data_IF_134571183619
#
_entry.id   IF_134571183619
#
_cell.length_a   1.000
_cell.length_b   1.000
_cell.length_c   1.000
_cell.angle_alpha   90.00
_cell.angle_beta   90.00
_cell.angle_gamma   90.00
#
_symmetry.space_group_name_H-M   'P 1'
#
loop_
_entity.id
_entity.type
_entity.pdbx_description
1 polymer ?
#
# COMPACT_ATOMS: atom_id res chain seq x y z
N UNK A 1 -23.74 19.37 2.92
CA UNK A 1 -24.03 18.09 2.24
C UNK A 1 -23.86 16.70 2.73
N UNK A 2 -24.48 15.42 2.35
CA UNK A 2 -24.57 14.61 3.29
C UNK A 2 -23.17 13.71 3.52
N UNK A 3 -22.05 13.36 4.36
CA UNK A 3 -21.08 12.70 3.69
C UNK A 3 -21.43 11.40 3.42
N UNK A 4 -21.36 10.14 2.79
CA UNK A 4 -22.12 8.96 2.48
C UNK A 4 -21.08 8.11 3.52
N UNK A 5 -21.68 6.93 3.87
CA UNK A 5 -21.01 5.81 4.35
C UNK A 5 -20.52 5.20 3.43
N UNK A 6 -18.94 5.19 3.18
CA UNK A 6 -18.41 4.28 2.90
C UNK A 6 -18.14 2.72 3.51
N UNK A 7 -19.04 1.59 2.82
CA UNK A 7 -18.94 -0.11 2.98
C UNK A 7 -17.45 -0.39 3.63
N UNK A 8 -17.06 -0.78 4.60
CA UNK A 8 -16.50 -1.67 5.29
C UNK A 8 -16.05 -3.22 4.43
N UNK A 9 -15.71 -3.06 3.02
CA UNK A 9 -15.43 -4.58 2.60
C UNK A 9 -14.09 -4.95 3.20
N UNK A 10 -14.77 -6.48 4.18
CA UNK A 10 -13.82 -6.44 4.71
C UNK A 10 -12.53 -7.61 3.99
N UNK A 11 -11.63 -7.47 4.31
CA UNK A 11 -10.42 -8.34 4.18
C UNK A 11 -10.13 -9.66 4.69
N UNK A 12 -10.47 -10.88 4.27
CA UNK A 12 -10.33 -12.38 4.56
C UNK A 12 -9.16 -13.07 5.35
N UNK A 13 -8.65 -12.43 6.47
CA UNK A 13 -7.57 -12.87 6.81
C UNK A 13 -7.00 -14.23 6.40
N UNK A 14 -6.19 -14.64 5.67
CA UNK A 14 -6.04 -16.48 5.59
C UNK A 14 -4.91 -16.53 6.74
N UNK A 15 -5.22 -18.23 7.10
CA UNK A 15 -4.39 -18.39 8.31
C UNK A 15 -3.02 -19.09 7.98
N UNK A 16 -2.60 -17.74 8.04
CA UNK A 16 -0.72 -17.90 8.06
C UNK A 16 0.01 -19.52 8.75
N UNK A 17 0.78 -20.80 8.41
CA UNK A 17 1.33 -21.60 9.08
C UNK A 17 2.17 -20.77 9.80
N UNK A 18 2.45 -20.10 10.51
CA UNK A 18 3.94 -19.16 11.17
C UNK A 18 3.76 -19.76 12.85
N UNK A 19 4.70 -20.76 12.59
CA UNK A 19 5.10 -20.86 14.20
C UNK A 19 5.43 -19.40 15.34
N UNK A 20 4.35 -19.17 16.57
CA UNK A 20 3.89 -18.22 17.55
C UNK A 20 5.16 -16.91 17.58
N UNK A 21 5.83 -16.52 16.84
CA UNK A 21 6.55 -15.15 17.09
C UNK A 21 5.16 -14.35 17.75
N UNK A 22 5.07 -13.88 19.00
CA UNK A 22 4.17 -12.89 19.21
C UNK A 22 4.14 -11.28 18.45
N UNK A 23 3.51 -11.50 17.78
CA UNK A 23 3.75 -10.23 16.60
C UNK A 23 1.43 -9.99 16.98
N UNK A 24 1.80 -8.49 16.90
CA UNK A 24 0.40 -7.97 17.18
C UNK A 24 0.05 -7.18 15.34
N UNK A 25 -1.14 -7.46 15.02
CA UNK A 25 -1.41 -7.20 13.67
C UNK A 25 -2.53 -5.59 13.92
N UNK A 26 -2.07 -5.15 12.96
CA UNK A 26 -2.65 -3.60 13.09
C UNK A 26 -2.83 -3.76 11.63
N UNK A 27 -4.44 -3.34 11.52
CA UNK A 27 -5.25 -2.94 10.64
C UNK A 27 -4.65 -1.57 9.81
N UNK A 28 -3.85 -1.01 8.84
CA UNK A 28 -3.82 0.46 7.99
C UNK A 28 -4.62 0.13 6.60
N UNK A 29 -4.96 1.76 6.43
CA UNK A 29 -5.88 2.05 5.06
C UNK A 29 -4.71 1.67 3.75
N UNK A 30 -5.24 0.58 3.16
CA UNK A 30 -4.30 0.37 2.21
C UNK A 30 -4.15 1.37 1.11
N UNK A 31 -5.30 2.37 1.02
CA UNK A 31 -5.42 3.10 0.23
C UNK A 31 -3.95 3.86 -0.88
N UNK A 32 -3.72 4.31 -1.46
CA UNK A 32 -2.30 4.95 -2.11
C UNK A 32 -1.35 4.27 -1.60
N UNK A 33 -1.08 3.53 -1.20
CA UNK A 33 0.12 2.45 -0.70
C UNK A 33 1.45 2.90 -1.71
N UNK A 34 0.52 1.75 -2.52
CA UNK A 34 1.25 1.61 -3.90
C UNK A 34 1.40 2.75 -5.17
N UNK A 35 1.12 3.75 -4.73
CA UNK A 35 0.98 5.46 -5.65
C UNK A 35 2.33 6.46 -4.59
N UNK A 36 2.42 6.31 -3.62
CA UNK A 36 3.11 6.51 -2.26
C UNK A 36 4.28 6.53 -2.72
N UNK A 37 5.25 7.30 -2.60
CA UNK A 37 7.01 7.61 -2.78
C UNK A 37 7.51 7.02 -1.71
N UNK A 38 8.01 5.81 -0.97
CA UNK A 38 8.40 5.46 -0.32
C UNK A 38 9.81 6.29 0.37
N UNK A 39 10.57 6.69 -1.28
CA UNK A 39 11.72 7.38 -1.01
C UNK A 39 11.58 9.58 -0.49
N UNK A 40 10.31 9.47 -1.29
CA UNK A 40 10.73 11.01 -1.09
C UNK A 40 9.04 11.18 -0.44
N UNK A 41 7.67 10.42 -0.35
CA UNK A 41 6.79 10.70 0.37
C UNK A 41 5.66 10.93 -0.61
N UNK A 42 5.20 12.08 -1.76
CA UNK A 42 4.59 12.15 -2.53
C UNK A 42 3.62 11.32 -3.36
N UNK A 43 2.34 11.13 -3.23
CA UNK A 43 1.14 10.38 -3.74
C UNK A 43 0.95 10.70 -5.31
N UNK A 44 0.78 10.12 -6.38
CA UNK A 44 1.10 10.30 -7.69
C UNK A 44 0.25 9.09 -8.58
N UNK A 45 -0.72 9.55 -8.95
CA UNK A 45 -1.11 8.46 -9.94
C UNK A 45 -0.82 7.62 -10.83
N UNK A 46 0.23 8.65 -11.83
CA UNK A 46 1.05 8.16 -12.56
C UNK A 46 2.50 7.37 -11.84
N UNK A 47 3.11 7.53 -10.98
CA UNK A 47 4.12 6.78 -10.33
C UNK A 47 3.92 5.31 -10.66
N UNK A 48 2.34 4.63 -10.46
CA UNK A 48 2.45 3.56 -10.81
C UNK A 48 2.19 3.15 -12.32
N UNK A 49 3.19 3.01 -12.49
CA UNK A 49 3.17 2.75 -14.26
C UNK A 49 2.29 1.28 -14.61
N UNK A 50 2.45 0.53 -13.97
CA UNK A 50 1.89 -1.29 -14.22
C UNK A 50 1.41 -1.81 -13.35
N UNK A 51 0.99 -2.94 -12.69
CA UNK A 51 0.55 -3.68 -12.21
C UNK A 51 1.79 -4.05 -10.93
N UNK A 52 2.98 -4.31 -11.67
CA UNK A 52 4.37 -5.10 -11.42
C UNK A 52 5.60 -3.53 -11.23
N UNK A 53 5.70 -2.44 -12.09
CA UNK A 53 6.34 -1.50 -12.53
C UNK A 53 5.99 0.23 -11.70
N UNK A 54 6.92 0.80 -10.61
CA UNK A 54 6.71 1.73 -10.15
C UNK A 54 7.47 2.55 -10.33
N UNK A 55 7.78 3.94 -10.89
CA UNK A 55 8.47 4.75 -11.03
C UNK A 55 8.08 6.59 -10.37
N UNK A 56 8.90 6.71 -9.20
CA UNK A 56 8.50 8.41 -8.72
C UNK A 56 8.52 9.06 -9.93
N UNK A 57 7.38 10.49 -10.12
CA UNK A 57 7.66 11.36 -10.80
C UNK A 57 8.85 12.53 -10.53
N UNK A 58 8.95 12.75 -9.14
CA UNK A 58 9.60 13.24 -8.54
C UNK A 58 10.94 13.36 -8.21
N UNK A 59 11.25 12.29 -7.36
CA UNK A 59 12.70 11.42 -6.88
C UNK A 59 13.09 10.41 -8.24
N UNK A 60 12.58 10.15 -8.64
CA UNK A 60 13.09 8.93 -9.78
C UNK A 60 13.32 7.61 -9.46
N UNK A 61 12.74 7.16 -8.18
CA UNK A 61 12.85 6.18 -7.85
C UNK A 61 12.22 4.94 -8.45
N UNK A 62 12.53 4.28 -8.74
CA UNK A 62 12.54 2.79 -9.98
C UNK A 62 12.14 1.50 -8.82
N UNK A 63 11.29 0.77 -8.54
CA UNK A 63 11.35 -0.06 -7.89
C UNK A 63 9.85 -1.12 -8.52
N UNK A 64 9.57 -2.25 -7.65
CA UNK A 64 8.51 -3.13 -8.33
C UNK A 64 7.50 -2.67 -7.04
N UNK A 65 5.94 -2.47 -7.75
CA UNK A 65 5.13 -1.83 -7.09
C UNK A 65 4.38 -2.30 -5.56
N UNK A 66 4.89 -3.57 -5.85
CA UNK A 66 4.39 -4.41 -4.41
C UNK A 66 5.15 -4.00 -3.45
N UNK A 67 6.76 -4.48 -3.93
CA UNK A 67 7.73 -3.47 -3.20
C UNK A 67 7.74 -2.65 -2.45
N UNK A 68 7.40 -1.03 -3.15
CA UNK A 68 6.94 0.09 -2.63
C UNK A 68 5.92 0.08 -1.76
N UNK A 69 4.69 -0.46 -2.06
CA UNK A 69 3.65 -1.03 -0.91
C UNK A 69 3.76 -1.34 0.25
N UNK A 70 4.55 -2.33 -0.04
CA UNK A 70 5.03 -3.20 1.08
C UNK A 70 6.04 -2.17 2.64
N UNK A 71 6.73 -1.23 2.05
CA UNK A 71 7.21 -0.45 2.53
C UNK A 71 6.76 0.70 3.34
N UNK A 72 5.32 1.38 2.35
CA UNK A 72 4.86 2.25 2.66
C UNK A 72 3.63 1.65 3.86
N UNK A 73 3.59 0.44 4.24
CA UNK A 73 2.89 -0.21 5.54
C UNK A 73 3.26 -0.90 6.47
#
# INVERSE_FOLDING_TARGET
>A
MIVSPQEERGQKARAFSVFARRGYLRKVDPRHTSQTCSACGPVDGESRESQASFRCCQCRLRAHADHNAAINI
#
